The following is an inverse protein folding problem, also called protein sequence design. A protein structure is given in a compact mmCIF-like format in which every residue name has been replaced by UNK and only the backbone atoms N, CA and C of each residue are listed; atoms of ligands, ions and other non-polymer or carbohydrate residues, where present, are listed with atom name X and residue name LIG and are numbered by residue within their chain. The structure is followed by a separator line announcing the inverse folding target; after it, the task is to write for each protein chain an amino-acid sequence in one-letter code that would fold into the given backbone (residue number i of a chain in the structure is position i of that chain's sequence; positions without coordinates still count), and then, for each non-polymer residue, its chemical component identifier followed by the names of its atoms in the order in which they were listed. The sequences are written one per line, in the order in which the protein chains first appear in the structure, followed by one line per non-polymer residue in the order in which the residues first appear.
data_IF_854982695258
#
_entry.id   IF_854982695258
#
_cell.length_a   1.000
_cell.length_b   1.000
_cell.length_c   1.000
_cell.angle_alpha   90.00
_cell.angle_beta   90.00
_cell.angle_gamma   90.00
#
_symmetry.space_group_name_H-M   'P 1'
#
loop_
_entity.id
_entity.type
_entity.pdbx_description
1 polymer ?
#
# COMPACT_ATOMS: atom_id res chain seq x y z
N UNK A 1 -11.08 -3.02 -27.72
CA UNK A 1 -10.21 -3.78 -26.94
C UNK A 1 -9.64 -3.18 -26.17
N UNK A 2 -10.15 -1.68 -25.72
CA UNK A 2 -9.68 -0.50 -25.07
C UNK A 2 -8.78 -1.50 -23.14
N UNK A 3 -9.67 -1.87 -22.56
CA UNK A 3 -9.46 -2.38 -21.51
C UNK A 3 -8.19 -3.63 -21.18
N UNK A 4 -7.83 -3.91 -22.25
CA UNK A 4 -6.70 -5.01 -21.84
C UNK A 4 -5.17 -4.03 -21.70
N UNK A 5 -5.21 -2.83 -22.62
CA UNK A 5 -4.18 -1.73 -22.47
C UNK A 5 -3.78 -1.72 -20.81
N UNK A 6 -5.18 -0.67 -20.90
CA UNK A 6 -5.42 0.33 -19.54
C UNK A 6 -4.84 -0.93 -18.11
N UNK A 7 -5.43 -2.15 -18.45
CA UNK A 7 -5.37 -2.96 -17.38
C UNK A 7 -3.70 -3.96 -17.43
N UNK A 8 -3.53 -4.24 -18.50
CA UNK A 8 -1.34 -4.44 -18.24
C UNK A 8 -0.70 -3.47 -17.85
N UNK A 9 -0.95 -2.07 -18.28
CA UNK A 9 -0.42 -0.85 -17.64
C UNK A 9 -0.49 -0.92 -16.18
N UNK A 10 -1.77 -1.16 -15.39
CA UNK A 10 -2.27 -1.00 -13.94
C UNK A 10 -1.18 -1.87 -13.43
N UNK A 11 -1.33 -3.06 -14.06
CA UNK A 11 -0.52 -3.98 -13.53
C UNK A 11 0.89 -4.17 -13.10
N UNK A 12 1.17 -3.83 -14.50
CA UNK A 12 3.13 -3.16 -14.72
C UNK A 12 2.98 -2.40 -13.75
N UNK A 13 2.59 -1.17 -13.61
CA UNK A 13 2.87 0.03 -12.54
C UNK A 13 2.75 -0.66 -11.45
N UNK A 14 2.09 -0.85 -10.84
CA UNK A 14 1.36 -1.45 -9.02
C UNK A 14 2.25 -2.60 -9.02
N UNK A 15 3.10 -3.17 -9.90
CA UNK A 15 3.77 -4.40 -9.45
C UNK A 15 5.38 -3.53 -9.25
N UNK A 16 5.44 -2.36 -10.33
CA UNK A 16 6.74 -2.26 -9.88
C UNK A 16 6.61 -1.17 -8.31
N UNK A 17 5.35 -0.54 -8.30
CA UNK A 17 5.08 0.37 -7.14
C UNK A 17 5.20 -0.38 -5.66
N UNK A 18 4.81 -2.00 -6.04
CA UNK A 18 4.68 -2.74 -4.93
C UNK A 18 6.74 -3.38 -4.51
N UNK A 19 7.14 -3.77 -5.92
CA UNK A 19 8.17 -3.95 -5.76
C UNK A 19 9.26 -2.52 -5.00
N UNK A 20 9.16 -1.75 -5.26
CA UNK A 20 9.88 -0.33 -5.08
C UNK A 20 9.49 0.06 -3.46
N UNK A 21 8.46 -0.73 -2.75
CA UNK A 21 7.52 -0.13 -1.50
C UNK A 21 7.47 0.99 -1.26
N UNK A 22 7.08 1.54 -2.80
CA UNK A 22 6.54 3.00 -2.82
C UNK A 22 4.59 2.96 -2.45
N UNK A 23 4.97 3.54 -1.10
CA UNK A 23 3.40 3.03 -0.28
C UNK A 23 2.22 4.33 -1.30
N UNK A 24 3.23 5.84 -1.25
CA UNK A 24 2.42 7.14 -1.96
C UNK A 24 1.63 6.51 -3.19
N UNK A 25 2.73 5.57 -3.83
CA UNK A 25 2.36 5.35 -5.26
C UNK A 25 1.30 4.19 -5.66
N UNK A 26 1.24 3.34 -4.93
CA UNK A 26 0.25 2.21 -4.37
C UNK A 26 -1.04 2.86 -4.07
N UNK A 27 -1.18 3.60 -3.39
CA UNK A 27 -2.11 4.51 -3.10
C UNK A 27 -2.76 5.59 -3.98
N UNK A 28 -1.89 5.81 -4.13
CA UNK A 28 -2.13 6.71 -5.75
C UNK A 28 -3.30 5.84 -7.01
N UNK A 29 -2.08 4.70 -7.17
CA UNK A 29 -2.52 4.01 -8.43
C UNK A 29 -4.10 3.52 -7.82
N UNK A 30 -3.79 2.94 -6.59
CA UNK A 30 -5.03 1.82 -6.74
C UNK A 30 -6.42 3.23 -6.31
N UNK A 31 -5.97 4.19 -5.86
CA UNK A 31 -7.19 5.64 -6.11
C UNK A 31 -7.71 5.73 -7.18
N UNK A 32 -6.98 5.89 -8.13
CA UNK A 32 -6.64 6.60 -9.68
C UNK A 32 -7.82 5.59 -10.25
N UNK A 33 -7.75 4.08 -10.77
CA UNK A 33 -7.78 2.97 -11.09
C UNK A 33 -9.34 2.48 -10.03
N UNK A 34 -9.90 3.16 -9.06
CA UNK A 34 -10.38 1.98 -8.36
C UNK A 34 -11.76 1.94 -9.17
N UNK A 35 -12.37 2.86 -10.03
CA UNK A 35 -13.66 2.57 -10.53
C UNK A 35 -13.59 1.86 -11.96
N UNK A 36 -12.23 1.46 -12.16
CA UNK A 36 -11.96 0.84 -13.21
C UNK A 36 -11.59 -0.84 -12.85
N UNK A 37 -10.75 -1.13 -11.58
CA UNK A 37 -11.33 -2.15 -11.15
C UNK A 37 -12.30 -2.73 -10.98
N UNK A 38 -13.24 -2.09 -10.51
CA UNK A 38 -14.70 -2.70 -9.71
C UNK A 38 -15.31 -2.71 -11.44
N UNK A 39 -14.74 -2.19 -11.77
CA UNK A 39 -15.83 -2.74 -13.30
C UNK A 39 -15.12 -3.61 -14.07
N UNK A 40 -13.83 -4.38 -13.91
CA UNK A 40 -13.73 -5.63 -14.26
C UNK A 40 -14.28 -7.15 -13.74
N UNK A 41 -15.02 -7.72 -15.41
CA UNK A 41 -15.80 -8.49 -15.36
C UNK A 41 -14.72 -9.76 -16.01
N UNK A 42 -14.78 -10.72 -15.48
CA UNK A 42 -13.53 -12.14 -15.80
C UNK A 42 -14.84 -12.75 -17.25
N UNK A 43 -14.33 -12.18 -18.60
CA UNK A 43 -14.89 -12.86 -19.99
C UNK A 43 -14.54 -14.30 -20.31
N UNK A 44 -14.53 -15.02 -19.95
CA UNK A 44 -13.99 -16.52 -20.14
C UNK A 44 -13.82 -16.46 -22.04
N UNK A 45 -14.08 -15.71 -22.52
CA UNK A 45 -13.96 -16.17 -23.67
C UNK A 45 -12.19 -14.98 -24.39
N UNK A 46 -11.99 -14.61 -23.30
CA UNK A 46 -10.71 -13.50 -23.46
C UNK A 46 -9.58 -13.74 -22.33
N UNK A 47 -8.62 -15.29 -22.86
CA UNK A 47 -7.76 -16.26 -21.78
C UNK A 47 -6.72 -14.55 -21.24
N UNK A 48 -6.46 -13.75 -21.93
CA UNK A 48 -5.10 -12.99 -21.93
C UNK A 48 -5.78 -11.83 -20.62
N UNK A 49 -6.79 -11.21 -21.09
CA UNK A 49 -7.54 -10.62 -19.62
C UNK A 49 -8.02 -11.48 -18.59
N UNK A 50 -8.21 -12.48 -18.77
CA UNK A 50 -8.36 -13.09 -17.21
C UNK A 50 -7.18 -13.77 -17.03
N UNK A 51 -6.30 -13.65 -17.08
CA UNK A 51 -4.77 -14.34 -16.73
C UNK A 51 -4.15 -12.55 -16.05
N UNK A 52 -4.57 -11.38 -17.05
CA UNK A 52 -4.37 -9.76 -16.60
C UNK A 52 -4.90 -9.75 -15.00
N UNK A 53 -6.26 -10.38 -15.51
CA UNK A 53 -7.32 -9.62 -14.08
C UNK A 53 -6.62 -10.71 -12.85
N UNK A 54 -6.10 -11.93 -13.23
CA UNK A 54 -6.10 -12.29 -12.03
C UNK A 54 -4.79 -12.22 -11.33
N UNK A 55 -3.64 -11.63 -12.40
CA UNK A 55 -1.98 -11.23 -12.01
C UNK A 55 -2.56 -9.94 -11.08
N UNK A 56 -3.58 -8.75 -11.51
CA UNK A 56 -3.83 -7.88 -10.57
C UNK A 56 -4.27 -8.13 -9.44
N UNK A 57 -5.29 -9.12 -9.46
CA UNK A 57 -5.66 -9.51 -7.84
C UNK A 57 -4.17 -9.98 -6.96
N UNK A 58 -3.74 -10.88 -7.36
CA UNK A 58 -2.52 -11.08 -6.81
C UNK A 58 -1.32 -10.35 -6.16
N UNK A 59 -1.32 -9.11 -6.87
CA UNK A 59 -0.70 -7.77 -6.95
C UNK A 59 -1.29 -7.15 -5.91
N UNK A 60 -2.40 -6.50 -6.10
CA UNK A 60 -3.23 -5.53 -5.04
C UNK A 60 -3.32 -6.64 -3.77
N UNK A 61 -3.43 -7.53 -3.85
CA UNK A 61 -3.36 -8.35 -2.33
C UNK A 61 -1.45 -8.35 -1.53
N UNK A 62 -0.65 -8.13 -2.64
CA UNK A 62 0.47 -8.07 -1.56
C UNK A 62 0.48 -6.39 -1.43
N UNK A 63 0.03 -5.73 -2.00
CA UNK A 63 -0.28 -4.01 -2.27
C UNK A 63 -0.48 -4.06 -0.53
N UNK A 64 -1.94 -4.72 -0.57
CA UNK A 64 -2.61 -4.80 0.50
C UNK A 64 -1.65 -4.24 1.79
N UNK A 65 -1.65 -6.17 2.02
CA UNK A 65 -0.24 -6.71 2.56
C UNK A 65 1.07 -5.58 3.13
N UNK A 66 1.75 -4.59 2.17
CA UNK A 66 2.65 -4.24 2.31
C UNK A 66 2.10 -2.46 3.17
N UNK A 67 0.79 -2.14 2.70
CA UNK A 67 0.22 -0.74 3.25
C UNK A 67 -0.24 -1.37 5.03
N UNK A 68 -0.42 -2.50 5.04
CA UNK A 68 -0.82 -2.96 6.57
C UNK A 68 0.56 -2.83 7.70
N UNK A 69 1.12 -3.53 6.72
CA UNK A 69 2.81 -3.92 7.52
C UNK A 69 3.53 -2.34 7.52
N UNK A 70 3.34 -1.34 6.81
CA UNK A 70 4.31 -0.07 7.27
C UNK A 70 3.13 0.90 8.29
N UNK A 71 1.66 0.91 7.99
CA UNK A 71 0.99 1.34 9.18
C UNK A 71 1.31 0.71 10.39
N UNK A 72 1.64 -0.68 10.52
CA UNK A 72 2.06 -1.33 12.56
C UNK A 72 3.84 -0.60 12.47
N UNK A 73 4.40 -0.50 11.44
CA UNK A 73 5.75 0.32 11.65
C UNK A 73 5.51 1.44 12.52
N UNK A 74 4.99 1.88 11.62
CA UNK A 74 4.74 3.40 12.04
C UNK A 74 3.98 3.67 13.23
N UNK A 75 2.97 2.81 13.37
CA UNK A 75 2.08 2.76 15.00
C UNK A 75 3.14 2.76 16.01
N UNK A 76 4.26 1.73 15.89
CA UNK A 76 5.29 0.78 16.63
C UNK A 76 6.38 2.39 16.83
N UNK A 77 6.82 2.58 15.92
CA UNK A 77 7.44 4.41 16.18
C UNK A 77 6.76 5.32 16.65
N UNK A 78 5.59 5.82 16.29
CA UNK A 78 4.80 7.05 17.38
C UNK A 78 5.04 6.01 18.50
N UNK A 79 5.07 4.93 18.75
CA UNK A 79 4.27 4.59 20.11
C UNK A 79 6.01 4.66 20.99
N UNK A 80 7.36 4.09 20.15
CA UNK A 80 8.65 4.86 20.92
C UNK A 80 8.35 6.26 21.27
N UNK A 81 8.30 7.04 20.18
CA UNK A 81 8.64 8.43 19.88
C UNK A 81 8.19 9.05 21.51
N UNK A 82 6.90 8.62 21.51
CA UNK A 82 6.39 8.74 23.19
C UNK A 82 6.46 8.52 24.03
N UNK A 83 7.29 7.25 24.06
CA UNK A 83 7.74 7.06 25.11
C UNK A 83 9.13 7.73 25.93
N UNK A 84 9.69 7.78 24.95
CA UNK A 84 10.88 8.25 25.04
C UNK A 84 10.65 10.30 25.39
N UNK A 85 10.02 10.33 24.73
CA UNK A 85 9.62 11.85 25.01
C UNK A 85 9.01 12.23 26.47
N UNK A 86 8.49 10.69 26.68
CA UNK A 86 7.73 11.36 28.81
C UNK A 86 8.96 10.51 29.39
N UNK A 87 9.97 9.16 29.09
CA UNK A 87 11.37 9.32 29.87
C UNK A 87 12.25 10.74 29.98
N UNK A 88 12.54 11.25 29.00
CA UNK A 88 13.24 12.47 29.30
C UNK A 88 12.21 13.59 30.19
N UNK A 89 11.44 13.94 29.54
CA UNK A 89 10.13 14.53 30.51
C UNK A 89 10.56 14.49 32.25
N UNK A 90 10.59 13.33 32.62
CA UNK A 90 10.74 12.86 34.03
C UNK A 90 11.99 13.06 34.09
N UNK A 91 12.92 12.63 33.26
CA UNK A 91 14.51 12.95 33.84
C UNK A 91 14.95 15.08 34.03
N UNK A 92 14.37 15.80 33.36
CA UNK A 92 14.21 17.04 33.42
C UNK A 92 13.55 17.18 34.86
N UNK A 93 12.05 16.64 34.68
CA UNK A 93 12.27 17.42 36.36
C UNK A 93 12.04 16.58 37.73
N UNK A 94 13.42 15.72 37.59
CA UNK A 94 14.06 15.13 38.68
C UNK A 94 15.29 16.39 39.11
N UNK A 95 16.09 17.06 37.67
CA UNK A 95 16.80 17.50 37.73
C UNK A 95 16.66 19.30 38.48
N UNK A 96 15.09 19.94 38.41
CA UNK A 96 14.83 20.72 38.60
C UNK A 96 14.33 20.67 39.81
N UNK A 97 14.21 19.63 40.87
CA UNK A 97 13.49 19.58 42.46
C UNK A 97 15.00 19.78 43.13
N UNK A 98 15.55 20.71 43.19
CA UNK A 98 16.72 20.98 44.05
C UNK A 98 16.05 22.96 44.94
#
# INVERSE_FOLDING_TARGET
MHDIGRLSKLVDDLQQAVLSKDIEEILHLCSEYNDFIYSLVPEKKHALFSEKVKALIVIHQSAVQLVKESHLEMQDQLYQSIKVRKSISKYKGIKHAE
#
